data_IF_929097977200
#
_entry.id   IF_929097977200
#
_cell.length_a   1.000
_cell.length_b   1.000
_cell.length_c   1.000
_cell.angle_alpha   90.00
_cell.angle_beta   90.00
_cell.angle_gamma   90.00
#
_symmetry.space_group_name_H-M   'P 1'
#
loop_
_entity.id
_entity.type
_entity.pdbx_description
1 polymer ?
#
# COMPACT_ATOMS: atom_id res chain seq x y z
N UNK A 1 14.12 -10.13 6.34
CA UNK A 1 13.69 -11.01 6.31
C UNK A 1 13.07 -11.13 4.31
N UNK A 2 12.77 -12.01 4.02
CA UNK A 2 12.07 -12.64 2.55
C UNK A 2 10.79 -11.88 2.29
N UNK A 3 10.69 -10.71 0.92
CA UNK A 3 9.81 -9.99 0.66
C UNK A 3 8.16 -11.22 0.72
N UNK A 4 7.15 -11.74 1.46
CA UNK A 4 6.26 -12.07 1.21
C UNK A 4 5.18 -11.28 0.03
N UNK A 5 4.40 -12.41 -0.49
CA UNK A 5 3.12 -11.68 -1.72
C UNK A 5 2.43 -13.00 -1.55
N UNK A 6 0.98 -12.15 -0.90
CA UNK A 6 -0.17 -12.53 -0.71
C UNK A 6 -1.12 -11.94 -1.85
N UNK A 7 -2.12 -13.02 -2.29
CA UNK A 7 -3.70 -12.69 -2.51
C UNK A 7 -4.64 -13.16 -1.68
N UNK A 8 -5.79 -12.33 -1.04
CA UNK A 8 -6.56 -12.71 -0.04
C UNK A 8 -7.74 -11.80 -0.35
N UNK A 9 -9.21 -11.97 0.42
CA UNK A 9 -10.11 -10.56 -0.33
C UNK A 9 -10.20 -10.09 1.37
N UNK A 10 -10.54 -8.52 1.09
CA UNK A 10 -10.37 -7.89 2.04
C UNK A 10 -11.63 -7.81 3.37
N UNK A 11 -11.84 -8.09 4.85
CA UNK A 11 -12.72 -7.97 5.02
C UNK A 11 -12.93 -6.70 6.04
N UNK A 12 -13.97 -5.76 6.18
CA UNK A 12 -13.97 -4.76 6.62
C UNK A 12 -13.50 -4.35 8.58
N UNK A 13 -12.53 -3.67 8.61
CA UNK A 13 -12.75 -3.67 10.27
C UNK A 13 -13.09 -2.38 10.63
N UNK A 14 -13.31 -2.12 11.94
CA UNK A 14 -13.82 -1.05 12.71
C UNK A 14 -13.59 0.26 12.05
N UNK A 15 -14.36 0.80 12.19
CA UNK A 15 -14.10 2.36 11.91
C UNK A 15 -13.11 3.36 11.94
N UNK A 16 -12.18 3.76 12.17
CA UNK A 16 -11.03 4.68 12.71
C UNK A 16 -10.31 4.01 14.01
N UNK A 17 -10.80 2.50 13.82
CA UNK A 17 -9.58 1.57 14.23
C UNK A 17 -8.01 1.69 14.07
N UNK A 18 -7.81 1.92 12.98
CA UNK A 18 -6.22 1.39 12.28
C UNK A 18 -6.02 0.21 11.79
N UNK A 19 -6.91 -0.99 11.97
CA UNK A 19 -7.10 -2.25 11.97
C UNK A 19 -6.12 -2.75 10.63
N UNK A 20 -5.27 -3.38 10.86
CA UNK A 20 -4.91 -4.15 9.84
C UNK A 20 -4.87 -5.54 10.30
N UNK A 21 -5.66 -6.46 9.98
CA UNK A 21 -5.45 -7.63 10.36
C UNK A 21 -5.32 -8.92 9.12
N UNK A 22 -4.33 -9.70 9.65
CA UNK A 22 -3.85 -10.71 8.82
C UNK A 22 -4.42 -12.19 9.73
N UNK A 23 -5.16 -12.78 8.66
CA UNK A 23 -5.52 -14.02 9.33
C UNK A 23 -5.32 -15.44 8.73
N UNK A 24 -5.86 -16.19 9.33
CA UNK A 24 -6.02 -17.71 8.68
C UNK A 24 -3.92 -17.91 7.94
N UNK A 25 -4.11 -18.93 7.11
CA UNK A 25 -2.75 -19.12 6.70
C UNK A 25 -2.26 -17.87 6.08
N UNK A 26 -2.67 -16.87 5.65
CA UNK A 26 -1.83 -15.61 5.47
C UNK A 26 -0.77 -14.97 6.97
N UNK A 27 -1.46 -15.51 7.94
CA UNK A 27 -0.82 -15.17 9.46
C UNK A 27 0.59 -15.89 9.36
N UNK A 28 0.54 -17.10 8.70
CA UNK A 28 1.86 -17.86 9.09
C UNK A 28 3.25 -17.31 7.86
N UNK A 29 2.74 -16.06 7.28
CA UNK A 29 3.78 -15.19 6.40
C UNK A 29 3.66 -13.76 6.65
N UNK A 30 3.01 -13.56 7.62
CA UNK A 30 2.99 -11.76 7.98
C UNK A 30 2.74 -11.73 9.59
N UNK A 31 3.78 -11.11 10.16
CA UNK A 31 3.34 -10.76 11.67
C UNK A 31 3.05 -9.16 12.29
N UNK A 32 2.70 -9.17 13.49
CA UNK A 32 2.46 -7.75 14.19
C UNK A 32 3.66 -7.36 13.78
N UNK A 33 3.29 -6.07 13.22
CA UNK A 33 4.70 -5.06 13.28
C UNK A 33 4.97 -4.75 11.66
N UNK A 34 5.10 -5.80 11.29
CA UNK A 34 5.58 -5.81 9.78
C UNK A 34 4.67 -4.77 8.82
N UNK A 35 6.00 -3.88 8.14
CA UNK A 35 5.25 -2.87 7.36
C UNK A 35 4.52 -3.60 5.88
N UNK A 36 3.46 -3.18 5.75
CA UNK A 36 2.95 -3.70 4.44
C UNK A 36 2.17 -3.05 3.71
N UNK A 37 2.48 -3.53 2.38
CA UNK A 37 1.57 -2.57 1.87
C UNK A 37 0.39 -3.28 0.55
N UNK A 38 -0.78 -2.63 0.68
CA UNK A 38 -2.36 -3.60 0.45
C UNK A 38 -2.20 -2.71 -1.05
N UNK A 39 -2.68 -3.56 -2.07
CA UNK A 39 -2.91 -3.28 -3.79
C UNK A 39 -4.63 -3.88 -3.71
N UNK A 40 -5.71 -3.37 -4.63
CA UNK A 40 -6.19 -3.55 -5.74
C UNK A 40 -6.06 -3.36 -7.21
N UNK A 41 -6.97 -4.41 -7.49
CA UNK A 41 -6.54 -4.02 -8.93
C UNK A 41 -7.96 -3.62 -10.18
N UNK A 42 -8.25 -3.75 -10.76
CA UNK A 42 -9.27 -2.98 -11.64
C UNK A 42 -8.97 -3.64 -12.89
N UNK A 43 -9.92 -4.53 -13.68
CA UNK A 43 -9.73 -4.66 -15.20
C UNK A 43 -10.61 -3.48 -15.98
N UNK A 44 -9.68 -2.89 -16.80
CA UNK A 44 -10.02 -1.50 -17.84
C UNK A 44 -10.07 -1.82 -19.35
N UNK A 45 -10.79 -1.04 -19.76
CA UNK A 45 -10.37 -1.11 -21.46
C UNK A 45 -9.01 -0.16 -21.31
N UNK A 46 -8.17 -0.54 -22.61
CA UNK A 46 -6.99 0.46 -23.05
C UNK A 46 -7.26 1.38 -22.87
N UNK A 47 -8.30 2.10 -23.01
CA UNK A 47 -8.31 3.56 -23.57
C UNK A 47 -8.75 4.06 -21.85
N UNK A 48 -9.43 3.42 -21.50
CA UNK A 48 -9.51 4.05 -20.09
C UNK A 48 -8.05 3.68 -19.00
N UNK A 49 -7.30 2.16 -19.26
CA UNK A 49 -6.24 2.03 -18.86
C UNK A 49 -5.24 3.56 -18.83
N UNK A 50 -5.21 3.70 -19.81
CA UNK A 50 -4.52 5.08 -20.27
C UNK A 50 -4.40 6.16 -19.33
N UNK A 51 -5.78 6.63 -18.89
CA UNK A 51 -6.24 8.13 -18.01
C UNK A 51 -6.18 7.75 -16.97
N UNK A 52 -6.37 6.12 -16.02
CA UNK A 52 -6.95 5.42 -15.12
C UNK A 52 -6.10 6.45 -13.86
N UNK A 53 -6.59 7.30 -12.68
CA UNK A 53 -5.87 7.69 -11.94
C UNK A 53 -6.34 6.52 -10.79
N UNK A 54 -4.60 5.93 -10.36
CA UNK A 54 -5.33 5.28 -8.50
C UNK A 54 -5.35 6.18 -7.53
N UNK A 55 -5.92 5.61 -6.31
CA UNK A 55 -6.05 6.21 -5.21
C UNK A 55 -4.66 5.28 -4.62
N UNK A 56 -3.96 6.19 -4.27
CA UNK A 56 -2.89 6.51 -3.29
C UNK A 56 -3.06 6.60 -1.87
N UNK A 57 -2.88 5.76 -0.76
CA UNK A 57 -3.23 6.52 0.48
C UNK A 57 -2.06 6.27 1.33
N UNK A 58 -1.31 7.34 1.64
CA UNK A 58 -0.47 6.80 2.85
C UNK A 58 -0.71 7.16 4.47
N UNK A 59 0.17 6.49 5.08
CA UNK A 59 -0.30 6.29 6.26
C UNK A 59 0.41 6.65 7.40
N UNK A 60 0.26 6.89 8.73
CA UNK A 60 1.66 7.09 9.68
C UNK A 60 1.70 5.68 10.29
N UNK A 61 2.33 5.27 11.45
CA UNK A 61 2.53 4.62 11.99
C UNK A 61 1.65 4.03 13.22
N UNK A 62 0.39 5.11 13.07
CA UNK A 62 -1.00 4.54 13.72
C UNK A 62 -1.55 3.92 12.79
N UNK A 63 -1.48 4.25 11.40
CA UNK A 63 -2.35 3.54 10.17
C UNK A 63 -3.54 4.66 9.74
N UNK A 64 -3.14 5.78 10.33
CA UNK A 64 -3.93 7.09 10.38
C UNK A 64 -3.74 7.50 8.45
N UNK A 65 -4.82 7.74 7.73
CA UNK A 65 -4.45 8.86 6.64
C UNK A 65 -3.61 10.16 6.88
N UNK A 66 -2.44 10.21 5.85
CA UNK A 66 -2.06 11.31 6.38
C UNK A 66 -2.04 11.99 5.33
N UNK A 67 -1.59 11.24 3.92
CA UNK A 67 -1.93 11.70 2.36
C UNK A 67 -2.52 11.01 1.06
N UNK A 68 -3.38 11.67 0.52
CA UNK A 68 -4.44 11.16 -0.61
C UNK A 68 -3.88 11.35 -1.50
N UNK A 69 -3.27 10.67 -2.88
CA UNK A 69 -2.85 10.75 -3.86
C UNK A 69 -3.06 10.03 -4.92
N UNK A 70 -2.19 10.49 -6.23
CA UNK A 70 -2.45 9.34 -7.44
C UNK A 70 -1.24 8.80 -7.79
N UNK A 71 -0.50 9.11 -7.31
CA UNK A 71 1.30 8.91 -7.49
C UNK A 71 1.54 7.91 -6.93
N UNK A 72 1.66 6.85 -7.43
CA UNK A 72 2.02 5.19 -6.18
C UNK A 72 3.78 5.28 -5.75
N UNK A 73 4.55 6.28 -6.97
CA UNK A 73 5.96 6.50 -6.78
C UNK A 73 6.36 7.08 -5.64
N UNK A 74 5.54 8.35 -5.58
CA UNK A 74 6.05 9.09 -4.33
C UNK A 74 5.79 8.85 -2.94
N UNK A 75 7.35 8.77 -2.57
CA UNK A 75 7.63 8.80 -1.03
C UNK A 75 6.12 9.01 -0.12
N UNK A 76 5.80 8.51 0.67
CA UNK A 76 4.91 9.27 2.27
C UNK A 76 5.45 10.54 2.96
N UNK A 77 4.92 11.46 3.27
CA UNK A 77 5.27 12.23 4.08
C UNK A 77 6.16 12.63 4.88
N UNK A 78 7.58 12.68 4.86
CA UNK A 78 8.26 12.39 5.75
C UNK A 78 9.04 10.92 6.16
N UNK A 79 9.06 10.10 4.94
CA UNK A 79 9.19 8.69 4.65
C UNK A 79 10.69 8.74 4.60
N UNK A 80 12.01 8.86 5.36
CA UNK A 80 13.21 8.68 5.12
C UNK A 80 14.27 7.68 4.25
N UNK A 81 13.21 6.51 4.05
CA UNK A 81 13.78 5.31 3.50
C UNK A 81 12.85 4.80 2.17
N UNK A 82 12.07 5.99 1.98
CA UNK A 82 11.26 5.93 0.95
C UNK A 82 12.19 6.92 -0.48
N UNK A 83 12.17 6.44 -1.85
CA UNK A 83 12.83 7.15 -2.83
C UNK A 83 11.39 7.19 -3.95
N UNK A 84 11.35 8.04 -4.85
CA UNK A 84 11.01 7.87 -5.87
C UNK A 84 12.15 7.73 -6.75
N UNK A 85 11.55 6.10 -7.53
CA UNK A 85 12.86 5.45 -8.78
C UNK A 85 12.96 6.58 -9.90
N UNK A 86 12.01 7.33 -10.50
CA UNK A 86 12.28 8.32 -11.31
C UNK A 86 12.81 9.81 -10.73
N UNK A 87 13.42 9.77 -9.87
CA UNK A 87 14.24 10.92 -9.58
C UNK A 87 15.38 10.75 -8.64
N UNK A 88 15.52 9.26 -8.87
CA UNK A 88 17.02 8.75 -8.74
C UNK A 88 17.91 8.75 -9.88
N UNK A 89 18.83 9.57 -9.47
CA UNK A 89 19.80 10.00 -10.69
C UNK A 89 21.28 8.69 -10.41
N UNK A 90 21.04 8.02 -11.04
CA UNK A 90 21.99 6.89 -11.32
C UNK A 90 23.30 7.10 -10.16
N UNK A 91 23.31 6.90 -9.25
CA UNK A 91 24.72 6.82 -8.58
C UNK A 91 25.70 5.37 -9.32
#
# INVERSE_FOLDING_TARGET
DPVHKLIDTPIAGDPGSGVVGINGAAAHLVHPGDLVIILSYVQLATAEARVHQPQVVHVDAGNRVIQLGQDAAQPAPGAVDQFDPRQATRV
#
